data_IF_808405224831
#
_entry.id   IF_808405224831
#
_cell.length_a   1.000
_cell.length_b   1.000
_cell.length_c   1.000
_cell.angle_alpha   90.00
_cell.angle_beta   90.00
_cell.angle_gamma   90.00
#
_symmetry.space_group_name_H-M   'P 1'
#
loop_
_entity.id
_entity.type
_entity.pdbx_description
1 polymer ?
#
# COMPACT_ATOMS: atom_id res chain seq x y z
N UNK A 1 8.48 21.89 27.82
CA UNK A 1 7.64 21.03 27.75
C UNK A 1 6.16 21.66 27.54
N UNK A 2 5.10 21.28 26.44
CA UNK A 2 4.17 22.00 25.94
C UNK A 2 2.81 21.80 26.81
N UNK A 3 1.76 22.49 27.37
CA UNK A 3 0.80 21.83 27.70
C UNK A 3 -0.44 22.39 27.31
N UNK A 4 -1.44 21.11 26.93
CA UNK A 4 -2.86 21.51 26.01
C UNK A 4 -3.90 20.99 26.93
N UNK A 5 -4.81 21.86 27.00
CA UNK A 5 -5.80 21.89 27.73
C UNK A 5 -7.18 21.91 26.49
N UNK A 6 -8.16 21.24 26.57
CA UNK A 6 -9.36 20.70 25.78
C UNK A 6 -10.58 21.07 26.51
N UNK A 7 -11.05 22.00 26.12
CA UNK A 7 -12.70 22.56 26.72
C UNK A 7 -13.85 22.16 26.11
N UNK A 8 -14.81 22.36 26.68
CA UNK A 8 -16.00 21.97 26.39
C UNK A 8 -16.14 20.39 25.58
N UNK A 9 -15.72 19.63 26.17
CA UNK A 9 -15.67 17.87 26.04
C UNK A 9 -17.03 17.35 26.84
N UNK A 10 -18.08 16.79 26.60
CA UNK A 10 -19.06 15.68 27.04
C UNK A 10 -18.03 15.11 28.18
N UNK A 11 -18.88 14.94 29.71
CA UNK A 11 -18.77 13.93 30.39
C UNK A 11 -19.01 12.42 29.75
N UNK A 12 -19.58 12.29 28.67
CA UNK A 12 -19.43 11.21 27.92
C UNK A 12 -18.44 10.65 26.68
N UNK A 13 -17.75 11.89 26.57
CA UNK A 13 -16.46 11.56 26.11
C UNK A 13 -15.88 11.20 26.63
N UNK A 14 -15.38 12.19 27.65
CA UNK A 14 -14.57 12.02 28.69
C UNK A 14 -14.39 10.39 29.95
N UNK A 15 -16.02 9.79 29.51
CA UNK A 15 -15.71 8.48 29.98
C UNK A 15 -15.55 7.38 29.39
N UNK A 16 -15.88 7.95 28.02
CA UNK A 16 -15.24 6.78 26.60
C UNK A 16 -13.38 6.82 26.50
N UNK A 17 -13.12 8.28 26.40
CA UNK A 17 -12.01 8.08 26.88
C UNK A 17 -10.62 7.71 27.63
N UNK A 18 -11.42 7.34 29.05
CA UNK A 18 -10.87 6.70 29.86
C UNK A 18 -11.09 5.00 29.98
N UNK A 19 -12.36 4.69 29.27
CA UNK A 19 -12.46 3.61 28.89
C UNK A 19 -11.78 3.03 27.97
N UNK A 20 -11.17 3.67 26.73
CA UNK A 20 -10.06 3.27 25.62
C UNK A 20 -9.12 3.43 26.65
N UNK A 21 -8.33 4.20 27.57
CA UNK A 21 -7.17 4.15 28.10
C UNK A 21 -6.96 3.01 28.92
N UNK A 22 -7.87 2.78 29.98
CA UNK A 22 -7.66 1.63 30.56
C UNK A 22 -7.29 0.54 29.77
N UNK A 23 -8.55 -0.02 28.52
CA UNK A 23 -8.64 -1.34 27.96
C UNK A 23 -7.18 -1.39 27.02
N UNK A 24 -5.95 -0.09 26.61
CA UNK A 24 -4.97 0.13 26.52
C UNK A 24 -3.82 -0.70 27.51
N UNK A 25 -4.20 -0.50 28.73
CA UNK A 25 -3.81 -0.26 30.04
C UNK A 25 -3.01 1.42 29.86
N UNK A 26 -3.02 2.09 30.04
CA UNK A 26 -2.33 3.46 30.10
C UNK A 26 -2.98 4.51 30.50
N UNK A 27 -2.51 5.02 30.99
CA UNK A 27 -3.50 6.61 31.50
C UNK A 27 -4.09 7.61 30.27
N UNK A 28 -4.94 8.24 30.46
CA UNK A 28 -5.79 8.82 29.36
C UNK A 28 -4.97 9.83 29.08
N UNK A 29 -3.66 10.55 29.84
CA UNK A 29 -3.00 11.20 29.17
C UNK A 29 -1.51 10.63 27.78
N UNK A 30 -1.80 9.98 28.36
CA UNK A 30 -1.04 8.86 27.21
C UNK A 30 -1.34 8.36 26.37
N UNK A 31 -2.74 7.46 26.23
CA UNK A 31 -3.57 7.50 25.42
C UNK A 31 -3.82 8.59 24.12
N UNK A 32 -4.12 9.86 24.90
CA UNK A 32 -4.21 11.21 23.97
C UNK A 32 -2.95 11.94 23.33
N UNK A 33 -1.72 11.39 23.82
CA UNK A 33 -0.73 11.68 23.48
C UNK A 33 -0.43 10.60 22.04
N UNK A 34 -0.60 9.42 21.98
CA UNK A 34 -0.83 8.41 20.95
C UNK A 34 -1.82 8.79 20.22
N UNK A 35 -3.34 9.24 20.14
CA UNK A 35 -4.12 9.72 19.36
C UNK A 35 -2.98 10.43 18.74
N UNK A 36 -3.04 11.58 19.34
CA UNK A 36 -2.49 12.59 18.65
C UNK A 36 -1.56 13.15 17.98
N UNK A 37 0.05 11.78 18.08
CA UNK A 37 0.98 11.49 17.23
C UNK A 37 0.38 11.07 16.38
N UNK A 38 -0.39 10.05 16.20
CA UNK A 38 -1.13 8.93 15.23
C UNK A 38 -2.08 10.19 14.14
N UNK A 39 -2.49 10.84 14.75
CA UNK A 39 -3.09 11.83 14.07
C UNK A 39 -2.29 12.71 13.45
N UNK A 40 -0.92 13.20 13.69
CA UNK A 40 -0.64 14.03 13.59
C UNK A 40 0.69 13.41 12.10
N UNK A 41 0.34 12.42 11.98
CA UNK A 41 1.25 11.30 11.12
C UNK A 41 0.50 10.58 10.17
N UNK A 42 -0.95 10.44 10.03
CA UNK A 42 -1.87 9.50 9.57
C UNK A 42 -1.91 10.42 8.01
N UNK A 43 -1.56 11.65 7.93
CA UNK A 43 -1.50 12.17 6.58
C UNK A 43 -0.04 12.14 5.58
N UNK A 44 0.56 12.05 6.44
CA UNK A 44 2.36 11.78 6.04
C UNK A 44 2.08 9.90 5.30
N UNK A 45 1.54 9.09 6.43
CA UNK A 45 1.02 7.88 6.28
C UNK A 45 0.26 6.97 5.34
N UNK A 46 -0.86 8.42 4.91
CA UNK A 46 -1.45 7.83 3.50
C UNK A 46 -1.29 8.35 2.42
N UNK A 47 -0.59 9.42 2.41
CA UNK A 47 0.51 9.68 1.18
C UNK A 47 1.62 8.46 0.82
N UNK A 48 2.05 7.88 1.82
CA UNK A 48 2.98 7.19 1.66
C UNK A 48 2.38 5.84 0.96
N UNK A 49 0.97 5.58 1.40
CA UNK A 49 0.40 4.51 1.10
C UNK A 49 -0.23 4.72 -0.33
N UNK A 50 -0.71 5.64 -0.41
CA UNK A 50 -1.23 6.18 -1.90
C UNK A 50 0.38 6.04 -3.11
N UNK A 51 1.37 6.62 -2.87
CA UNK A 51 2.36 6.32 -3.45
C UNK A 51 2.54 4.92 -3.74
N UNK A 52 2.76 4.15 -2.54
CA UNK A 52 3.25 2.37 -2.86
C UNK A 52 1.98 1.77 -3.24
N UNK A 53 0.63 2.16 -3.51
CA UNK A 53 -0.55 1.30 -4.35
C UNK A 53 -0.25 2.11 -5.78
N UNK A 54 0.37 3.37 -5.98
CA UNK A 54 0.74 3.66 -7.20
C UNK A 54 1.88 2.66 -7.88
N UNK A 55 3.00 3.17 -7.11
CA UNK A 55 3.85 2.11 -7.66
C UNK A 55 3.94 0.42 -7.63
N UNK A 56 3.28 -0.07 -6.81
CA UNK A 56 2.61 -1.33 -7.48
C UNK A 56 1.77 -1.42 -8.28
N UNK A 57 0.52 -0.66 -8.70
CA UNK A 57 0.32 -1.12 -9.71
C UNK A 57 1.34 -0.97 -11.36
N UNK A 58 1.79 0.23 -11.00
CA UNK A 58 2.64 0.72 -12.29
C UNK A 58 3.69 -0.80 -12.70
N UNK A 59 4.43 -1.14 -11.42
CA UNK A 59 4.99 -2.55 -11.67
C UNK A 59 4.19 -3.76 -12.43
N UNK A 60 2.99 -3.90 -12.07
CA UNK A 60 2.27 -4.78 -12.56
C UNK A 60 1.76 -4.52 -13.89
N UNK A 61 1.51 -3.69 -14.33
CA UNK A 61 1.14 -2.99 -15.68
C UNK A 61 2.96 -3.18 -16.27
N UNK A 62 3.73 -3.13 -15.91
CA UNK A 62 4.85 -3.27 -16.58
C UNK A 62 5.34 -5.28 -16.87
N UNK A 63 5.32 -5.98 -15.55
CA UNK A 63 4.96 -7.38 -15.75
C UNK A 63 4.63 -7.62 -16.72
N UNK A 64 3.14 -7.21 -16.78
CA UNK A 64 2.07 -7.66 -17.93
C UNK A 64 2.57 -7.41 -18.68
N UNK A 65 2.96 -6.45 -19.44
CA UNK A 65 3.33 -6.05 -21.28
C UNK A 65 4.23 -7.24 -21.12
N UNK A 66 5.56 -6.99 -20.19
CA UNK A 66 6.67 -7.82 -20.46
C UNK A 66 6.33 -9.09 -20.80
N UNK A 67 5.56 -10.04 -19.86
CA UNK A 67 5.01 -11.38 -20.08
C UNK A 67 4.41 -11.23 -21.48
N UNK A 68 3.62 -10.49 -22.33
CA UNK A 68 2.43 -10.46 -23.30
C UNK A 68 3.58 -10.16 -24.60
N UNK A 69 4.71 -9.72 -24.29
CA UNK A 69 5.96 -9.10 -25.38
C UNK A 69 6.67 -10.62 -25.53
N UNK A 70 7.00 -11.32 -24.30
CA UNK A 70 7.88 -12.59 -24.10
C UNK A 70 7.22 -13.52 -25.10
N UNK A 71 5.69 -13.74 -24.66
CA UNK A 71 4.96 -14.75 -25.60
C UNK A 71 4.42 -14.74 -26.77
N UNK A 72 4.57 -13.20 -27.43
CA UNK A 72 5.08 -12.95 -28.75
C UNK A 72 6.05 -12.94 -29.28
N UNK A 73 7.40 -13.16 -28.65
CA UNK A 73 8.16 -13.28 -29.08
C UNK A 73 8.52 -14.75 -28.89
N UNK A 74 8.00 -15.98 -28.30
CA UNK A 74 7.89 -17.30 -28.22
C UNK A 74 7.06 -17.50 -29.47
N UNK A 75 5.98 -17.23 -29.89
CA UNK A 75 5.18 -17.40 -30.62
C UNK A 75 6.29 -16.98 -32.22
N UNK A 76 6.60 -15.96 -32.71
CA UNK A 76 7.60 -15.57 -33.98
C UNK A 76 8.86 -16.74 -33.67
N UNK A 77 9.68 -16.93 -32.59
CA UNK A 77 10.60 -18.11 -32.61
C UNK A 77 10.15 -19.18 -33.01
N UNK A 78 8.88 -19.89 -32.72
CA UNK A 78 8.44 -21.00 -32.77
C UNK A 78 7.72 -21.20 -34.57
N UNK A 79 7.51 -19.97 -34.78
CA UNK A 79 6.87 -19.75 -36.63
C UNK A 79 8.45 -19.72 -37.70
N UNK A 80 9.63 -19.21 -36.91
CA UNK A 80 10.62 -18.82 -37.69
C UNK A 80 11.50 -20.47 -37.61
N UNK A 81 11.11 -21.51 -36.81
CA UNK A 81 12.05 -23.11 -36.45
C UNK A 81 10.75 -23.50 -37.26
N UNK A 82 9.44 -23.52 -37.31
CA UNK A 82 8.65 -24.56 -38.29
C UNK A 82 9.02 -24.00 -39.96
N UNK A 83 8.81 -23.04 -40.41
CA UNK A 83 9.52 -22.23 -41.66
C UNK A 83 10.78 -22.96 -42.00
N UNK A 84 12.13 -22.66 -41.32
CA UNK A 84 13.56 -23.26 -41.31
C UNK A 84 13.29 -25.01 -41.57
N UNK A 85 12.67 -25.44 -41.13
CA UNK A 85 12.43 -27.07 -41.13
C UNK A 85 11.64 -27.19 -42.21
N UNK A 86 10.45 -26.70 -42.67
CA UNK A 86 9.77 -26.80 -43.98
C UNK A 86 10.86 -27.29 -45.51
N UNK A 87 11.54 -25.59 -45.10
CA UNK A 87 13.01 -25.01 -46.60
C UNK A 87 13.73 -26.62 -46.34
N UNK A 88 14.18 -27.41 -45.36
CA UNK A 88 15.55 -28.17 -44.76
C UNK A 88 14.91 -29.52 -45.56
N UNK A 89 13.62 -29.75 -45.58
CA UNK A 89 12.62 -30.90 -46.06
C UNK A 89 12.95 -30.98 -48.03
N UNK A 90 12.14 -29.78 -48.45
CA UNK A 90 12.08 -29.95 -50.07
C UNK A 90 13.35 -28.94 -50.73
N UNK A 91 14.41 -29.74 -49.93
CA UNK A 91 16.38 -29.47 -50.60
C UNK A 91 16.28 -31.17 -50.48
#
# INVERSE_FOLDING_TARGET
>A
MGEVKIRNLDDEIIHKLDQKARQHKMSRNKYLISLLRNFTILEEKQEIEEKYAGLVNLMVDVVERNTETMEEMKSEILEIGERMWQSGYDS
#
